data_IF_306344807556
#
_entry.id   IF_306344807556
#
_cell.length_a   1.000
_cell.length_b   1.000
_cell.length_c   1.000
_cell.angle_alpha   90.00
_cell.angle_beta   90.00
_cell.angle_gamma   90.00
#
_symmetry.space_group_name_H-M   'P 1'
#
loop_
_entity.id
_entity.type
_entity.pdbx_description
1 polymer ?
#
# COMPACT_ATOMS: atom_id res chain seq x y z
N UNK A 1 -18.07 -2.77 1.58
CA UNK A 1 -17.36 -1.47 0.87
C UNK A 1 -16.47 -1.54 0.18
N UNK A 2 -15.66 -0.17 -0.41
CA UNK A 2 -14.70 0.11 -0.78
C UNK A 2 -13.47 0.98 -0.39
N UNK A 3 -12.57 0.87 -0.51
CA UNK A 3 -11.07 1.91 0.29
C UNK A 3 -11.86 3.27 -0.27
N UNK A 4 -12.39 3.24 -1.49
CA UNK A 4 -12.86 4.76 -2.14
C UNK A 4 -13.78 5.33 -1.28
N UNK A 5 -14.91 4.52 -0.74
CA UNK A 5 -16.43 4.94 0.16
C UNK A 5 -16.14 5.43 1.36
N UNK A 6 -14.58 4.74 1.74
CA UNK A 6 -13.91 4.79 3.12
C UNK A 6 -13.10 6.27 3.32
N UNK A 7 -12.92 6.37 1.71
CA UNK A 7 -12.10 7.99 1.85
C UNK A 7 -10.48 8.01 1.85
N UNK A 8 -10.04 6.62 1.64
CA UNK A 8 -8.40 6.25 1.51
C UNK A 8 -8.25 7.06 0.63
N UNK A 9 -7.12 7.95 1.01
CA UNK A 9 -6.16 8.49 -0.06
C UNK A 9 -5.36 7.32 -1.40
N UNK A 10 -5.37 7.70 -2.64
CA UNK A 10 -5.09 6.87 -3.30
C UNK A 10 -3.28 6.89 -3.35
N UNK A 11 -3.12 7.69 -2.84
CA UNK A 11 -1.43 7.64 -2.18
C UNK A 11 -1.15 7.03 -1.27
N UNK A 12 -2.25 7.01 -0.25
CA UNK A 12 -1.82 5.34 0.39
C UNK A 12 -1.57 4.32 -0.17
N UNK A 13 -2.73 4.01 -0.59
CA UNK A 13 -2.51 2.51 -1.73
C UNK A 13 -1.32 2.35 -2.36
N UNK A 14 -0.96 3.63 -3.52
CA UNK A 14 0.25 3.68 -3.93
C UNK A 14 1.22 3.20 -3.32
N UNK A 15 1.29 3.85 -1.99
CA UNK A 15 2.69 3.44 -1.20
C UNK A 15 2.70 2.34 -0.48
N UNK A 16 1.99 1.32 -0.31
CA UNK A 16 1.52 0.09 0.27
C UNK A 16 1.95 -0.91 -0.75
N UNK A 17 1.52 -0.59 -2.26
CA UNK A 17 1.91 -1.64 -3.30
C UNK A 17 3.32 -1.34 -3.17
N UNK A 18 3.69 0.06 -3.63
CA UNK A 18 5.42 0.12 -3.64
C UNK A 18 5.94 -0.16 -2.25
N UNK A 19 5.62 -0.25 -1.03
CA UNK A 19 6.48 -0.99 0.01
C UNK A 19 6.47 -2.70 -0.56
N UNK A 20 5.53 -3.02 -1.04
CA UNK A 20 5.11 -5.10 -0.94
C UNK A 20 5.81 -5.23 -2.28
N UNK A 21 6.04 -4.31 -3.28
CA UNK A 21 6.70 -4.65 -4.46
C UNK A 21 8.77 -4.36 -3.76
N UNK A 22 9.07 -3.96 -3.33
CA UNK A 22 9.99 -3.30 -2.43
C UNK A 22 10.43 -2.36 -3.31
N UNK A 23 9.88 -1.46 -3.79
CA UNK A 23 10.53 -0.28 -3.98
C UNK A 23 10.53 0.56 -3.64
N UNK A 24 10.32 0.93 -2.04
CA UNK A 24 10.55 1.67 -1.23
C UNK A 24 10.68 0.91 -0.14
N UNK A 25 11.18 1.58 1.12
CA UNK A 25 11.73 0.68 2.60
C UNK A 25 10.44 1.07 3.39
N UNK A 26 9.30 2.42 3.37
CA UNK A 26 8.48 2.68 4.10
C UNK A 26 7.23 2.93 3.92
N UNK A 27 6.79 2.74 4.80
CA UNK A 27 4.72 2.94 4.86
C UNK A 27 4.99 4.08 4.88
N UNK A 28 4.61 5.33 3.45
CA UNK A 28 4.12 6.86 2.96
C UNK A 28 3.16 6.73 2.39
N UNK A 29 2.72 7.81 2.13
CA UNK A 29 2.22 8.62 0.78
C UNK A 29 3.24 8.42 -0.50
N UNK A 30 3.08 8.21 -1.37
CA UNK A 30 3.48 8.12 -2.66
C UNK A 30 2.79 8.66 -3.88
N UNK A 31 3.44 9.62 -4.63
CA UNK A 31 2.60 9.95 -6.12
C UNK A 31 3.29 8.77 -7.41
N UNK A 32 2.56 8.10 -8.29
CA UNK A 32 3.31 7.29 -9.26
C UNK A 32 4.33 8.21 -9.70
N UNK A 33 4.16 9.23 -10.33
CA UNK A 33 5.38 10.29 -10.81
C UNK A 33 7.11 9.94 -10.50
N UNK A 34 6.86 9.82 -8.63
CA UNK A 34 8.01 9.83 -8.11
C UNK A 34 8.36 8.42 -8.21
N UNK A 35 7.96 7.43 -9.00
CA UNK A 35 8.22 5.75 -8.43
C UNK A 35 8.91 5.59 -10.07
N UNK A 36 8.72 6.40 -10.94
CA UNK A 36 9.02 6.15 -12.62
C UNK A 36 10.14 6.42 -12.89
N UNK A 37 11.02 7.03 -12.08
CA UNK A 37 12.59 7.14 -12.40
C UNK A 37 13.21 6.48 -11.71
N UNK A 38 12.80 5.29 -10.82
CA UNK A 38 13.38 4.59 -9.85
C UNK A 38 13.49 3.16 -9.84
N UNK A 39 11.72 2.69 -10.66
CA UNK A 39 11.65 1.61 -11.12
C UNK A 39 12.27 0.73 -12.37
N UNK A 40 12.98 -0.34 -11.37
CA UNK A 40 13.55 -0.99 -12.23
C UNK A 40 12.99 -2.54 -12.63
N UNK A 41 11.83 -3.53 -13.15
CA UNK A 41 11.23 -4.52 -13.11
C UNK A 41 11.94 -5.79 -12.78
N UNK A 42 13.51 -5.51 -12.68
CA UNK A 42 14.69 -6.59 -12.28
C UNK A 42 14.53 -6.33 -10.93
N UNK A 43 14.70 -5.37 -10.09
CA UNK A 43 15.06 -5.23 -8.45
C UNK A 43 13.25 -5.17 -7.86
N UNK A 44 12.13 -5.74 -8.25
CA UNK A 44 11.02 -6.19 -8.01
C UNK A 44 10.75 -7.43 -6.66
N UNK A 45 10.55 -7.58 -5.82
CA UNK A 45 10.56 -8.95 -5.33
C UNK A 45 9.78 -10.04 -5.67
N UNK A 46 9.42 -10.88 -6.63
CA UNK A 46 8.90 -11.78 -7.00
C UNK A 46 7.80 -12.99 -5.68
N UNK A 47 8.05 -11.85 -4.66
CA UNK A 47 6.91 -12.73 -3.59
C UNK A 47 5.53 -12.82 -3.73
N UNK A 48 5.37 -13.33 -2.99
CA UNK A 48 3.18 -12.97 -2.88
C UNK A 48 3.13 -12.10 -1.55
N UNK A 49 2.20 -11.60 -1.86
CA UNK A 49 1.67 -10.33 -1.10
C UNK A 49 0.74 -10.35 -0.48
N UNK A 50 0.24 -10.77 0.97
CA UNK A 50 -0.83 -11.08 1.82
C UNK A 50 -1.22 -9.73 2.43
N UNK A 51 -2.42 -9.09 1.89
CA UNK A 51 -2.82 -8.33 2.78
C UNK A 51 -2.87 -8.33 4.19
N UNK A 52 -2.76 -7.41 5.05
CA UNK A 52 -2.82 -7.47 6.79
C UNK A 52 -3.44 -6.55 7.42
N UNK A 53 -4.20 -6.93 8.65
CA UNK A 53 -4.94 -6.09 9.28
C UNK A 53 -4.30 -4.66 9.58
N UNK A 54 -2.53 -4.73 9.95
CA UNK A 54 -2.31 -3.70 10.17
C UNK A 54 -1.82 -2.88 8.99
N UNK A 55 -1.70 -3.67 7.50
CA UNK A 55 -2.16 -3.06 6.27
C UNK A 55 -3.08 -2.28 6.12
N UNK A 56 -4.38 -2.79 6.52
CA UNK A 56 -6.17 -1.96 6.50
C UNK A 56 -5.88 -1.43 7.35
N UNK A 57 -5.29 -1.34 8.54
CA UNK A 57 -5.38 -0.32 9.81
C UNK A 57 -4.27 0.68 9.09
N UNK A 58 -3.21 0.63 8.53
CA UNK A 58 -2.48 2.33 8.26
C UNK A 58 -3.70 2.75 6.89
N UNK A 59 -3.97 2.15 6.04
CA UNK A 59 -4.54 2.65 4.90
C UNK A 59 -5.58 3.05 5.21
N UNK A 60 -6.61 3.13 6.30
CA UNK A 60 -7.77 3.63 7.06
C UNK A 60 -7.62 4.39 7.87
N UNK A 61 -6.13 4.35 8.67
CA UNK A 61 -6.16 5.48 9.66
C UNK A 61 -6.77 4.45 10.81
N UNK A 62 -7.32 3.29 11.08
CA UNK A 62 -8.07 2.75 12.03
C UNK A 62 -7.30 2.00 12.66
N UNK A 63 -7.76 1.35 14.19
CA UNK A 63 -6.44 0.56 14.66
C UNK A 63 -6.87 -1.34 14.01
N UNK A 64 -5.91 -1.89 14.33
CA UNK A 64 -5.71 -3.31 13.73
C UNK A 64 -6.78 -4.22 14.42
N UNK A 65 -7.18 -4.58 13.50
CA UNK A 65 -8.42 -5.87 13.83
C UNK A 65 -9.77 -5.32 13.74
N UNK A 66 -9.81 -3.91 13.77
CA UNK A 66 -11.28 -3.23 13.46
C UNK A 66 -11.18 -3.35 11.72
N UNK A 67 -10.62 -3.69 10.92
CA UNK A 67 -11.19 -4.18 9.81
C UNK A 67 -11.71 -5.67 9.84
N UNK A 68 -13.15 -5.69 9.34
CA UNK A 68 -13.79 -6.63 8.71
C UNK A 68 -14.07 -6.57 6.92
N UNK A 69 -13.20 -7.34 6.57
CA UNK A 69 -14.16 -7.69 4.94
C UNK A 69 -15.27 -8.05 4.85
N UNK A 70 -15.74 -7.47 4.06
CA UNK A 70 -17.17 -7.13 2.93
C UNK A 70 -17.46 -9.09 3.11
#
# INVERSE_FOLDING_TARGET
RSLRDEGVSPWRVVGLLARAAGLCDRLEEVHPRDLVHSFHFSTMRPADYTLSDNDMAWLTGREAGSWQAP
#
